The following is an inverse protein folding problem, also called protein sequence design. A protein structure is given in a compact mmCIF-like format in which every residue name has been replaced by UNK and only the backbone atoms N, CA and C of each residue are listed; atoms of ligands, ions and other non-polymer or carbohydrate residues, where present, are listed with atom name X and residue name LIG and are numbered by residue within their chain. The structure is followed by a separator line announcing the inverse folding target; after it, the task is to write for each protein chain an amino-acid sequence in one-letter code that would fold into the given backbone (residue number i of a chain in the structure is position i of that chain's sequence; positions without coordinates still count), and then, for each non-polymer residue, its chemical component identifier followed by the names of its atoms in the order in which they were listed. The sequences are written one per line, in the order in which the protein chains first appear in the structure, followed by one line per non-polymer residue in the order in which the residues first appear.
data_IF_200423590727
#
_entry.id   IF_200423590727
#
_cell.length_a   1.000
_cell.length_b   1.000
_cell.length_c   1.000
_cell.angle_alpha   90.00
_cell.angle_beta   90.00
_cell.angle_gamma   90.00
#
_symmetry.space_group_name_H-M   'P 1'
#
loop_
_entity.id
_entity.type
_entity.pdbx_description
1 polymer ?
#
# COMPACT_ATOMS: atom_id res chain seq x y z
N UNK A 1 -1.45 -8.53 8.91
CA UNK A 1 -1.84 -7.50 9.97
C UNK A 1 -2.47 -6.91 9.20
N UNK A 2 -2.50 -5.97 7.64
CA UNK A 2 -3.72 -5.56 7.17
C UNK A 2 -5.25 -6.30 7.36
N UNK A 3 -5.46 -7.27 7.16
CA UNK A 3 -6.54 -8.18 6.95
C UNK A 3 -6.84 -8.15 8.88
N UNK A 4 -6.09 -8.31 9.56
CA UNK A 4 -6.56 -8.07 10.93
C UNK A 4 -7.00 -6.83 11.23
N UNK A 5 -6.87 -5.99 10.51
CA UNK A 5 -7.20 -4.28 11.04
C UNK A 5 -8.64 -3.91 9.79
N UNK A 6 -8.82 -5.15 9.17
CA UNK A 6 -9.91 -5.14 8.56
C UNK A 6 -9.87 -4.89 6.94
N UNK A 7 -8.71 -4.42 6.38
CA UNK A 7 -8.55 -4.79 5.15
C UNK A 7 -8.33 -5.78 4.72
N UNK A 8 -9.14 -6.15 3.74
CA UNK A 8 -8.98 -7.36 3.23
C UNK A 8 -9.10 -7.70 1.63
N UNK A 9 -9.48 -6.43 0.91
CA UNK A 9 -9.47 -6.29 -0.12
C UNK A 9 -8.56 -5.04 -0.99
N UNK A 10 -8.54 -4.95 -2.24
CA UNK A 10 -8.23 -4.00 -2.77
C UNK A 10 -8.92 -2.62 -3.02
N UNK A 11 -9.96 -2.93 -3.01
CA UNK A 11 -11.15 -1.89 -2.30
C UNK A 11 -10.72 -0.76 -1.27
N UNK A 12 -10.46 -1.76 -0.28
CA UNK A 12 -10.35 -1.53 1.37
C UNK A 12 -8.73 -0.91 1.65
N UNK A 13 -8.12 -1.39 0.76
CA UNK A 13 -6.50 -0.84 0.90
C UNK A 13 -6.42 0.66 0.00
N UNK A 14 -7.30 0.55 -1.13
CA UNK A 14 -7.09 2.03 -1.72
C UNK A 14 -8.31 2.87 -1.14
N UNK A 15 -8.85 2.79 -0.03
CA UNK A 15 -9.69 3.79 0.90
C UNK A 15 -8.93 3.68 1.78
N UNK A 16 -8.15 3.21 2.23
CA UNK A 16 -7.46 3.28 3.49
C UNK A 16 -6.07 4.42 3.44
N UNK A 17 -6.28 5.13 4.58
CA UNK A 17 -5.45 6.87 4.14
C UNK A 17 -4.05 6.14 4.81
N UNK A 18 -2.98 6.88 4.12
CA UNK A 18 -1.61 6.26 5.12
C UNK A 18 -1.24 6.40 6.35
N UNK A 19 -2.00 6.83 7.00
CA UNK A 19 -2.05 7.02 8.54
C UNK A 19 -2.41 6.01 8.80
N UNK A 20 -3.63 5.38 8.38
CA UNK A 20 -4.32 4.40 8.79
C UNK A 20 -3.54 2.49 8.93
N UNK A 21 -2.71 2.52 7.28
CA UNK A 21 -2.08 1.54 6.90
C UNK A 21 -0.79 1.63 7.86
N UNK A 22 -0.38 2.78 7.91
CA UNK A 22 1.56 3.18 8.95
C UNK A 22 0.84 2.77 10.41
N UNK A 23 -0.51 3.13 10.78
CA UNK A 23 -0.43 2.66 12.40
C UNK A 23 -0.65 1.39 12.31
N UNK A 24 -1.46 0.32 11.32
CA UNK A 24 -1.25 -1.20 11.33
C UNK A 24 0.28 -1.45 11.37
N UNK A 25 0.94 -0.87 10.43
CA UNK A 25 2.44 -1.68 10.72
C UNK A 25 3.50 -1.27 11.72
N UNK A 26 2.78 0.04 12.52
CA UNK A 26 3.74 0.10 13.93
C UNK A 26 3.19 -0.99 14.43
N UNK A 27 1.76 -1.51 14.62
CA UNK A 27 0.96 -2.09 16.04
C UNK A 27 1.68 -3.39 15.17
N UNK A 28 2.23 -3.54 14.28
CA UNK A 28 2.85 -5.38 13.78
C UNK A 28 4.17 -5.28 14.44
N UNK A 29 4.26 -4.56 14.66
CA UNK A 29 6.15 -4.28 15.05
C UNK A 29 7.19 -3.77 14.67
N UNK A 30 8.31 -3.96 15.14
CA UNK A 30 9.43 -3.18 14.35
C UNK A 30 9.95 -3.59 13.41
N UNK A 31 9.92 -5.36 12.66
CA UNK A 31 9.83 -5.38 11.71
C UNK A 31 9.21 -4.95 10.34
N UNK A 32 7.97 -4.10 10.62
CA UNK A 32 6.94 -3.53 9.95
C UNK A 32 7.54 -2.14 9.38
N UNK A 33 7.90 -1.37 10.39
CA UNK A 33 7.78 -0.06 10.95
C UNK A 33 9.05 0.42 9.88
N UNK A 34 9.72 -0.57 9.44
CA UNK A 34 10.69 0.20 7.84
C UNK A 34 10.13 -0.14 6.44
N UNK A 35 8.88 -0.26 6.30
CA UNK A 35 7.89 -0.50 5.52
C UNK A 35 7.57 1.33 4.71
N UNK A 36 7.76 1.15 3.55
CA UNK A 36 6.96 2.37 2.90
C UNK A 36 5.41 2.11 2.28
N UNK A 37 4.35 2.80 3.31
CA UNK A 37 3.03 2.44 2.48
C UNK A 37 2.37 3.24 2.08
N UNK A 38 3.26 4.67 1.43
CA UNK A 38 3.18 5.56 0.46
C UNK A 38 2.25 5.76 -0.43
N UNK A 39 2.65 4.50 -0.84
CA UNK A 39 2.05 4.55 -2.35
C UNK A 39 1.22 3.05 -2.51
N UNK A 40 0.61 2.63 -1.47
CA UNK A 40 -0.12 1.20 -1.60
C UNK A 40 -1.45 1.50 -1.92
N UNK A 41 -2.06 2.54 -1.47
CA UNK A 41 -3.41 2.92 -1.75
C UNK A 41 -3.87 3.13 -3.00
N UNK A 42 -2.85 3.49 -3.67
CA UNK A 42 -2.52 4.11 -5.26
C UNK A 42 -2.58 2.55 -6.06
N UNK A 43 -1.35 1.58 -5.66
CA UNK A 43 -1.56 0.49 -6.25
C UNK A 43 -3.02 -0.45 -6.07
N UNK A 44 -3.38 -0.30 -5.35
CA UNK A 44 -4.61 -0.79 -4.78
C UNK A 44 -5.76 -0.26 -5.42
N UNK A 45 -5.77 0.84 -5.59
CA UNK A 45 -6.84 1.58 -6.56
C UNK A 45 -6.44 0.59 -8.01
N UNK A 46 -5.13 0.54 -8.25
CA UNK A 46 -4.65 0.61 -9.86
C UNK A 46 -5.36 -1.03 -9.62
N UNK A 47 -4.95 -2.15 -8.76
CA UNK A 47 -5.79 -3.53 -9.06
C UNK A 47 -6.86 -3.67 -8.31
N UNK A 48 -7.67 -3.10 -8.15
CA UNK A 48 -9.33 -2.91 -7.87
C UNK A 48 -9.66 -2.55 -9.51
N UNK A 49 -8.83 -1.87 -10.37
CA UNK A 49 -9.75 -1.46 -11.26
C UNK A 49 -9.42 -1.90 -12.57
N UNK A 50 -8.38 -3.60 -12.11
CA UNK A 50 -7.93 -4.33 -13.40
C UNK A 50 -6.70 -3.36 -13.96
N UNK A 51 -5.99 -2.37 -13.40
CA UNK A 51 -5.64 -1.58 -14.20
C UNK A 51 -3.80 -2.21 -14.51
N UNK A 52 -3.43 -3.35 -14.70
CA UNK A 52 -2.39 -4.06 -14.42
C UNK A 52 -1.08 -3.54 -15.32
N UNK A 53 -1.55 -2.86 -16.20
CA UNK A 53 -0.59 -2.63 -16.82
C UNK A 53 -0.02 -1.05 -16.44
N UNK A 54 -0.77 -0.14 -15.84
CA UNK A 54 -0.39 1.02 -15.19
C UNK A 54 0.21 0.69 -13.95
N UNK A 55 -0.32 -0.44 -13.00
CA UNK A 55 0.19 -0.89 -11.89
C UNK A 55 1.52 -1.25 -12.18
N UNK A 56 1.92 -2.01 -13.03
CA UNK A 56 3.07 -2.44 -13.25
C UNK A 56 4.29 -0.82 -14.06
N UNK A 57 3.81 -0.12 -14.17
CA UNK A 57 4.55 1.06 -14.71
C UNK A 57 5.02 1.78 -13.85
N UNK A 58 3.68 2.28 -12.25
CA UNK A 58 3.96 2.96 -11.47
C UNK A 58 4.46 2.18 -10.99
N UNK A 59 4.85 0.61 -10.35
CA UNK A 59 6.04 -0.05 -9.46
C UNK A 59 7.22 -0.06 -10.16
N UNK A 60 7.44 0.11 -11.74
CA UNK A 60 9.02 0.86 -12.18
C UNK A 60 9.58 1.52 -11.94
N UNK A 61 8.47 2.80 -11.62
CA UNK A 61 9.15 4.06 -11.28
C UNK A 61 9.19 3.71 -9.67
N UNK A 62 9.11 3.24 -8.82
CA UNK A 62 9.29 3.41 -7.72
C UNK A 62 10.66 2.53 -7.17
N UNK A 63 11.25 3.20 -5.99
CA UNK A 63 12.08 2.04 -5.22
C UNK A 63 11.85 2.07 -3.88
N UNK A 64 11.47 1.05 -3.70
CA UNK A 64 11.03 0.38 -1.85
C UNK A 64 9.62 0.83 -1.58
N UNK A 65 8.69 1.60 -2.74
CA UNK A 65 7.92 1.57 -2.82
C UNK A 65 7.67 3.32 -2.68
N UNK A 66 8.41 3.61 -2.50
CA UNK A 66 8.94 5.70 -2.66
C UNK A 66 8.70 5.86 -4.33
N UNK A 67 8.56 6.86 -4.38
CA UNK A 67 8.57 7.68 -5.67
C UNK A 67 10.38 7.82 -5.72
N UNK A 68 11.01 7.64 -7.30
CA UNK A 68 12.57 8.29 -7.17
C UNK A 68 12.37 9.55 -7.12
N UNK A 69 13.31 10.17 -6.74
CA UNK A 69 13.57 11.60 -6.48
C UNK A 69 14.52 11.76 -8.18
#
# INVERSE_FOLDING_TARGET
HLNNAGINTYAELAAASLETIQGVLDAAGPRYAALNPGTWAEQAALARDDKWDELKKLQGELDGGKRKS
#
